data_IF_460657042758
#
_entry.id   IF_460657042758
#
_cell.length_a   1.000
_cell.length_b   1.000
_cell.length_c   1.000
_cell.angle_alpha   90.00
_cell.angle_beta   90.00
_cell.angle_gamma   90.00
#
_symmetry.space_group_name_H-M   'P 1'
#
loop_
_entity.id
_entity.type
_entity.pdbx_description
1 polymer ?
#
# COMPACT_ATOMS: atom_id res chain seq x y z
N UNK A 1 10.65 49.14 -2.94
CA UNK A 1 11.37 48.46 -3.62
C UNK A 1 11.29 47.36 -2.68
N UNK A 2 11.66 46.85 -1.59
CA UNK A 2 11.55 46.04 -0.96
C UNK A 2 9.86 45.32 -0.68
N UNK A 3 9.04 46.44 0.09
CA UNK A 3 7.68 45.85 0.10
C UNK A 3 7.19 45.12 -1.51
N UNK A 4 7.21 45.23 -2.41
CA UNK A 4 6.92 44.97 -3.44
C UNK A 4 7.23 43.62 -3.74
N UNK A 5 9.06 42.88 -3.85
CA UNK A 5 9.72 42.01 -3.85
C UNK A 5 9.13 41.24 -2.60
N UNK A 6 8.52 41.57 -1.24
CA UNK A 6 7.90 40.63 -0.33
C UNK A 6 6.41 39.94 -0.70
N UNK A 7 5.57 40.75 -1.10
CA UNK A 7 4.47 40.74 -1.38
C UNK A 7 4.27 39.68 -2.93
N UNK A 8 5.61 39.93 -3.76
CA UNK A 8 5.57 39.09 -4.59
C UNK A 8 5.95 37.27 -4.23
N UNK A 9 6.67 37.77 -3.36
CA UNK A 9 7.27 36.29 -2.86
C UNK A 9 6.08 35.27 -2.13
N UNK A 10 5.05 36.03 -1.41
CA UNK A 10 3.95 36.24 -1.07
C UNK A 10 2.83 35.28 -1.58
N UNK A 11 2.71 36.16 -2.58
CA UNK A 11 2.00 35.73 -3.66
C UNK A 11 2.09 34.21 -4.52
N UNK A 12 3.53 34.64 -4.88
CA UNK A 12 3.92 33.03 -5.59
C UNK A 12 3.85 31.95 -4.69
N UNK A 13 4.30 31.65 -2.93
CA UNK A 13 4.39 31.22 -2.43
C UNK A 13 2.41 30.49 -2.17
N UNK A 14 1.76 31.51 -1.99
CA UNK A 14 0.28 30.83 -2.16
C UNK A 14 -0.02 30.12 -3.07
N UNK A 15 0.74 30.83 -4.59
CA UNK A 15 0.02 29.78 -5.93
C UNK A 15 0.71 28.66 -6.20
N UNK A 16 2.31 28.34 -5.57
CA UNK A 16 2.78 27.06 -5.29
C UNK A 16 2.01 26.46 -3.88
N UNK A 17 1.42 26.43 -3.22
CA UNK A 17 0.82 25.87 -1.71
C UNK A 17 -0.32 25.16 -2.54
N UNK A 18 -0.95 25.95 -3.23
CA UNK A 18 -2.34 25.97 -4.09
C UNK A 18 -2.39 25.07 -5.28
N UNK A 19 -1.23 25.09 -5.92
CA UNK A 19 -0.87 23.95 -7.00
C UNK A 19 -0.59 22.31 -6.74
N UNK A 20 0.52 22.42 -5.36
CA UNK A 20 0.54 21.39 -4.61
C UNK A 20 -0.75 20.79 -4.21
N UNK A 21 -1.41 21.34 -3.92
CA UNK A 21 -2.45 21.08 -2.89
C UNK A 21 -3.31 20.09 -4.00
N UNK A 22 -3.68 21.09 -5.30
CA UNK A 22 -4.72 20.69 -6.65
C UNK A 22 -3.85 19.24 -7.02
N UNK A 23 -2.39 19.31 -7.00
CA UNK A 23 -1.82 18.34 -7.36
C UNK A 23 -1.88 16.68 -6.65
N UNK A 24 -2.04 17.25 -5.09
CA UNK A 24 -1.82 15.89 -3.98
C UNK A 24 -3.59 15.29 -3.81
N UNK A 25 -4.61 16.06 -3.83
CA UNK A 25 -5.86 16.12 -3.58
C UNK A 25 -5.93 15.14 -5.22
N UNK A 26 -5.74 15.43 -6.25
CA UNK A 26 -5.87 14.44 -7.63
C UNK A 26 -5.09 13.54 -7.75
N UNK A 27 -4.27 13.42 -7.07
CA UNK A 27 -3.07 11.83 -6.71
C UNK A 27 -4.31 10.82 -6.24
N UNK A 28 -4.46 11.99 -4.92
CA UNK A 28 -4.79 10.69 -3.96
C UNK A 28 -6.50 10.21 -4.09
N UNK A 29 -7.65 11.50 -5.28
CA UNK A 29 -8.52 10.67 -5.45
C UNK A 29 -8.30 9.99 -7.36
N UNK A 30 -6.80 9.59 -7.63
CA UNK A 30 -6.78 8.59 -8.71
C UNK A 30 -5.80 7.38 -7.68
N UNK A 31 -5.22 7.06 -6.84
CA UNK A 31 -5.06 6.14 -5.60
C UNK A 31 -6.28 5.34 -5.19
N UNK A 32 -7.47 6.44 -5.11
CA UNK A 32 -8.66 5.96 -4.68
C UNK A 32 -9.57 5.20 -5.49
N UNK A 33 -9.39 5.45 -6.56
CA UNK A 33 -10.11 4.73 -7.63
C UNK A 33 -9.44 3.57 -8.18
N UNK A 34 -8.28 3.09 -7.76
CA UNK A 34 -7.43 1.53 -8.09
C UNK A 34 -7.52 0.96 -7.33
N UNK A 35 -8.08 -0.38 -7.57
CA UNK A 35 -8.23 -1.38 -6.84
C UNK A 35 -6.79 -1.90 -6.32
N UNK A 36 -6.23 -0.97 -5.88
CA UNK A 36 -4.44 -1.34 -5.08
C UNK A 36 -4.33 -0.77 -4.03
N UNK A 37 -3.20 -1.79 -3.00
CA UNK A 37 -2.72 -0.86 -1.90
C UNK A 37 -1.52 -1.10 -1.84
N UNK A 38 -1.16 -0.27 -1.65
CA UNK A 38 0.79 -0.13 -1.48
C UNK A 38 0.86 -0.91 0.19
N UNK A 39 1.80 -2.14 0.19
CA UNK A 39 2.35 -2.19 1.61
C UNK A 39 3.92 -2.60 1.64
N UNK A 40 4.27 -2.56 2.97
CA UNK A 40 5.23 -2.59 3.05
C UNK A 40 5.81 -3.66 4.16
N UNK A 41 6.43 -4.88 4.52
CA UNK A 41 6.60 -6.07 5.13
C UNK A 41 8.24 -6.30 5.29
N UNK A 42 8.24 -7.14 6.71
CA UNK A 42 9.38 -7.81 6.66
C UNK A 42 9.79 -8.75 5.92
N UNK A 43 11.57 -8.68 5.49
CA UNK A 43 11.85 -9.76 4.35
C UNK A 43 11.89 -11.37 5.72
N UNK A 44 11.69 -11.12 6.43
CA UNK A 44 11.84 -12.25 7.53
C UNK A 44 10.32 -12.93 7.85
N UNK A 45 10.10 -14.24 7.65
CA UNK A 45 8.83 -14.87 8.34
C UNK A 45 8.60 -14.04 9.96
N UNK A 46 7.11 -13.85 10.05
CA UNK A 46 6.54 -13.93 9.33
C UNK A 46 5.89 -13.02 8.43
N UNK A 47 7.03 -12.28 8.00
CA UNK A 47 6.91 -11.10 6.95
C UNK A 47 5.51 -10.45 7.32
N UNK A 48 5.86 -9.70 8.65
CA UNK A 48 5.03 -8.40 9.41
C UNK A 48 4.98 -7.44 8.52
N UNK A 49 3.70 -7.26 8.55
CA UNK A 49 3.17 -6.36 7.66
C UNK A 49 3.52 -5.04 8.31
N UNK A 50 4.23 -3.91 7.81
CA UNK A 50 5.12 -2.71 8.19
C UNK A 50 4.76 -1.42 8.07
N UNK A 51 3.88 -1.36 6.66
CA UNK A 51 2.98 -0.63 6.20
C UNK A 51 2.05 -0.91 5.46
N UNK A 52 0.59 -0.14 5.42
CA UNK A 52 -0.42 -0.36 4.34
C UNK A 52 -1.10 0.42 4.18
N UNK A 53 -1.42 0.54 3.12
CA UNK A 53 -2.31 2.34 2.48
C UNK A 53 -3.91 1.95 2.92
N UNK A 54 -4.71 2.72 2.94
CA UNK A 54 -6.30 2.42 3.42
C UNK A 54 -6.88 2.07 2.11
N UNK A 55 -6.30 1.90 0.52
CA UNK A 55 -6.67 1.25 -0.42
C UNK A 55 -7.35 -0.65 0.31
N UNK A 56 -6.44 -1.01 1.00
CA UNK A 56 -6.78 -2.53 1.59
C UNK A 56 -8.08 -2.70 2.09
N UNK A 57 -8.95 -1.78 2.47
CA UNK A 57 -9.77 -1.53 3.42
C UNK A 57 -11.06 -1.83 2.38
N UNK A 58 -11.17 -1.16 0.87
CA UNK A 58 -11.70 -1.18 0.25
C UNK A 58 -11.68 -2.80 -0.13
N UNK A 59 -10.83 -3.34 -0.84
CA UNK A 59 -10.29 -4.06 -1.42
C UNK A 59 -10.58 -5.67 -0.50
N UNK A 60 -10.88 -5.63 1.06
CA UNK A 60 -11.06 -6.89 1.76
C UNK A 60 -11.52 -6.83 3.21
N UNK A 61 -12.24 -5.72 2.84
CA UNK A 61 -12.92 -4.99 4.09
C UNK A 61 -12.36 -4.88 5.92
N UNK A 62 -10.84 -4.97 5.74
CA UNK A 62 -9.80 -4.55 7.16
C UNK A 62 -9.69 -3.65 6.69
N UNK A 63 -8.87 -2.74 8.22
CA UNK A 63 -8.50 -1.64 8.10
C UNK A 63 -6.81 -1.87 8.03
N UNK A 64 -6.45 -0.94 7.78
CA UNK A 64 -4.62 -1.01 7.38
C UNK A 64 -4.00 -2.05 8.87
N UNK A 65 -5.03 -1.25 10.00
CA UNK A 65 -4.30 -0.99 11.43
C UNK A 65 -4.32 -3.09 11.87
N UNK A 66 -5.12 -3.89 11.19
CA UNK A 66 -5.70 -4.52 11.40
C UNK A 66 -4.38 -6.01 10.81
N UNK A 67 -3.98 -5.39 9.70
CA UNK A 67 -2.80 -6.10 8.90
C UNK A 67 -1.29 -5.63 9.43
N UNK A 68 -1.20 -4.32 10.45
CA UNK A 68 -0.02 -4.12 10.85
C UNK A 68 0.13 -4.65 12.50
N UNK A 69 -1.24 -4.37 13.20
CA UNK A 69 -1.51 -4.97 14.83
C UNK A 69 -0.55 -6.13 15.02
N UNK A 70 -1.12 -7.60 13.81
CA UNK A 70 -0.79 -8.77 13.88
C UNK A 70 0.46 -9.50 12.80
N UNK A 71 1.77 -9.85 13.32
CA UNK A 71 2.58 -10.01 12.35
C UNK A 71 2.07 -10.89 11.21
N UNK A 72 1.27 -12.09 11.69
CA UNK A 72 0.67 -13.38 10.95
C UNK A 72 -0.35 -12.71 10.75
N UNK A 73 -1.60 -11.86 10.22
CA UNK A 73 -2.71 -11.65 9.83
C UNK A 73 -2.71 -11.73 8.66
N UNK A 74 -1.56 -11.09 7.94
CA UNK A 74 -1.94 -11.32 6.21
C UNK A 74 -1.64 -12.70 5.31
N UNK A 75 -0.43 -13.33 6.38
CA UNK A 75 -0.24 -14.66 5.60
C UNK A 75 -1.29 -15.98 6.13
N UNK A 76 -1.84 -15.80 6.91
CA UNK A 76 -2.77 -16.52 7.74
C UNK A 76 -3.73 -16.66 6.67
N UNK A 77 -4.35 -15.43 6.11
CA UNK A 77 -5.67 -15.64 5.53
C UNK A 77 -5.26 -15.83 3.76
N UNK A 78 -4.14 -16.03 4.01
CA UNK A 78 -3.62 -16.28 2.10
C UNK A 78 -4.29 -18.19 2.32
N UNK A 79 -5.04 -18.69 1.30
CA UNK A 79 -5.42 -19.94 1.22
C UNK A 79 -4.67 -20.84 1.75
N UNK A 80 -5.07 -22.21 2.18
CA UNK A 80 -4.49 -23.47 2.88
C UNK A 80 -3.08 -24.01 1.47
N UNK A 81 -3.50 -23.56 0.48
CA UNK A 81 -2.71 -24.32 -0.87
C UNK A 81 -2.07 -23.43 -1.13
N UNK A 82 -2.04 -21.88 -0.85
CA UNK A 82 -1.35 -21.07 -1.59
C UNK A 82 -0.16 -20.97 -0.97
N UNK A 83 -0.24 -21.00 0.60
CA UNK A 83 0.72 -20.68 1.88
C UNK A 83 2.35 -21.11 1.40
N UNK A 84 2.85 -22.25 0.85
CA UNK A 84 3.70 -22.80 0.09
C UNK A 84 4.41 -21.70 -0.80
N UNK A 85 3.43 -21.99 -1.79
CA UNK A 85 3.86 -20.94 -2.97
C UNK A 85 4.07 -19.15 -2.48
N UNK A 86 3.33 -18.73 -1.68
CA UNK A 86 3.40 -17.60 -0.91
C UNK A 86 4.72 -16.95 -0.56
N UNK A 87 5.05 -18.15 0.62
CA UNK A 87 5.98 -18.20 1.12
C UNK A 87 8.00 -18.35 0.75
N UNK A 88 7.67 -19.27 -0.18
CA UNK A 88 8.64 -19.12 -1.40
C UNK A 88 8.96 -18.10 -2.06
N UNK A 89 8.20 -17.39 -2.71
CA UNK A 89 8.10 -16.36 -3.48
C UNK A 89 9.01 -15.35 -2.67
N UNK A 90 8.56 -15.04 -1.56
CA UNK A 90 8.62 -13.94 -1.01
C UNK A 90 10.52 -14.58 -0.13
N UNK A 91 10.78 -15.89 0.00
CA UNK A 91 11.79 -16.32 0.15
C UNK A 91 13.07 -16.16 -0.73
N UNK A 92 12.16 -15.94 -1.94
CA UNK A 92 13.09 -16.04 -3.08
C UNK A 92 13.84 -14.36 -3.43
N UNK A 93 13.13 -13.60 -2.88
CA UNK A 93 12.56 -12.20 -3.41
C UNK A 93 14.04 -11.55 -2.75
N UNK A 94 14.48 -12.51 -1.74
CA UNK A 94 16.06 -12.00 -0.94
C UNK A 94 16.92 -11.90 -1.37
N UNK A 95 17.05 -13.20 -3.02
CA UNK A 95 18.12 -13.14 -3.92
C UNK A 95 17.49 -12.72 -5.13
N UNK A 96 16.99 -12.22 -5.71
CA UNK A 96 16.05 -12.11 -6.62
C UNK A 96 15.96 -10.31 -7.02
N UNK A 97 15.70 -10.02 -5.52
CA UNK A 97 15.57 -8.35 -5.44
C UNK A 97 14.19 -8.26 -5.81
N UNK A 98 13.56 -9.16 -6.60
CA UNK A 98 11.67 -9.29 -6.56
C UNK A 98 11.36 -9.97 -6.34
N UNK A 99 9.77 -10.19 -6.23
CA UNK A 99 8.43 -11.26 -6.65
C UNK A 99 7.38 -10.90 -7.45
N UNK A 100 6.66 -11.68 -7.67
CA UNK A 100 5.68 -11.17 -8.28
C UNK A 100 4.82 -13.09 -7.96
N UNK A 101 3.32 -12.79 -6.74
CA UNK A 101 2.93 -13.90 -6.58
C UNK A 101 1.25 -13.62 -6.69
N UNK A 102 0.23 -14.77 -7.54
CA UNK A 102 -1.13 -14.16 -7.34
C UNK A 102 -1.92 -15.64 -6.37
N UNK A 103 -2.51 -15.47 -5.63
CA UNK A 103 -2.67 -16.30 -4.63
C UNK A 103 -4.26 -15.88 -4.21
N UNK A 104 -4.98 -17.07 -3.39
CA UNK A 104 -6.10 -16.76 -3.09
C UNK A 104 -6.19 -15.62 -1.58
N UNK A 105 -6.56 -14.86 -1.34
CA UNK A 105 -6.74 -13.79 -0.39
C UNK A 105 -8.29 -14.16 0.75
N UNK A 106 -8.66 -14.40 1.93
CA UNK A 106 -9.53 -14.41 2.23
C UNK A 106 -10.36 -13.03 3.13
N UNK A 107 -11.24 -12.51 2.32
CA UNK A 107 -11.64 -11.20 3.01
C UNK A 107 -12.24 -10.81 4.19
N UNK A 108 -12.96 -9.71 4.41
CA UNK A 108 -13.61 -10.20 5.62
C UNK A 108 -15.16 -10.13 6.17
N UNK A 109 -15.33 -10.17 4.44
CA UNK A 109 -16.98 -11.14 4.23
C UNK A 109 -16.56 -12.92 4.44
N UNK A 110 -15.28 -13.29 4.78
CA UNK A 110 -15.13 -14.72 4.75
C UNK A 110 -14.63 -15.38 3.46
N UNK A 111 -15.29 -14.29 2.42
CA UNK A 111 -15.06 -14.65 0.67
C UNK A 111 -12.99 -14.71 0.60
N UNK A 112 -13.18 -16.13 -0.18
CA UNK A 112 -11.48 -15.83 -1.15
C UNK A 112 -11.73 -15.02 -2.58
N UNK A 113 -11.22 -14.06 -2.85
CA UNK A 113 -10.21 -13.07 -4.03
C UNK A 113 -9.14 -13.74 -4.36
N UNK A 114 -8.72 -13.09 -5.72
CA UNK A 114 -7.45 -13.79 -5.86
C UNK A 114 -7.10 -12.11 -6.06
N UNK A 115 -5.86 -12.17 -5.47
CA UNK A 115 -4.97 -10.89 -5.40
C UNK A 115 -3.76 -10.90 -6.08
N UNK A 116 -2.95 -10.35 -6.74
CA UNK A 116 -1.46 -10.35 -7.51
C UNK A 116 -0.89 -9.57 -6.37
N UNK A 117 0.04 -9.96 -5.97
CA UNK A 117 1.10 -9.24 -5.13
C UNK A 117 2.50 -9.16 -5.89
N UNK A 118 3.25 -8.10 -5.50
CA UNK A 118 4.50 -7.45 -6.28
C UNK A 118 4.85 -6.47 -5.26
N UNK A 119 6.50 -7.24 -5.16
CA UNK A 119 7.29 -6.24 -4.26
C UNK A 119 8.71 -6.76 -4.88
N UNK A 120 9.45 -5.41 -4.26
CA UNK A 120 11.04 -5.39 -4.26
C UNK A 120 11.42 -6.03 -2.85
#
# INVERSE_FOLDING_TARGET
ALLAKALQAEKQKLEAERSLRTAEERQEAILASLPVCFHARAAEPPFAARFVTSGIERLTGFPPERLTSDPRFGLSRVHPEDRPKVREALLAAKITGSYTCEFRWQCADGKYRIFLDQGI
#
